data_IF_390789906425
#
_entry.id   IF_390789906425
#
_cell.length_a   1.000
_cell.length_b   1.000
_cell.length_c   1.000
_cell.angle_alpha   90.00
_cell.angle_beta   90.00
_cell.angle_gamma   90.00
#
_symmetry.space_group_name_H-M   'P 1'
#
loop_
_entity.id
_entity.type
_entity.pdbx_description
1 polymer ?
#
# COMPACT_ATOMS: atom_id res chain seq x y z
N UNK A 1 -1.08 14.81 2.03
CA UNK A 1 -2.47 15.25 2.02
C UNK A 1 -3.09 13.18 1.85
N UNK A 2 -3.58 13.49 3.08
CA UNK A 2 -4.20 11.93 3.02
C UNK A 2 -5.49 11.25 2.11
N UNK A 3 -6.08 12.66 1.49
CA UNK A 3 -6.96 12.44 0.68
C UNK A 3 -6.67 11.75 -0.65
N UNK A 4 -5.80 12.46 -1.39
CA UNK A 4 -5.42 11.79 -2.71
C UNK A 4 -4.33 10.47 -2.75
N UNK A 5 -3.76 10.28 -1.41
CA UNK A 5 -3.54 8.87 -0.87
C UNK A 5 -5.02 8.01 -1.12
N UNK A 6 -5.61 8.07 -0.30
CA UNK A 6 -6.57 7.20 -0.10
C UNK A 6 -7.81 7.23 -2.30
N UNK A 7 -7.88 8.57 -2.59
CA UNK A 7 -8.44 8.45 -4.20
C UNK A 7 -7.24 7.51 -4.72
N UNK A 8 -6.39 7.57 -4.79
CA UNK A 8 -4.87 6.50 -5.32
C UNK A 8 -5.30 4.86 -5.12
N UNK A 9 -5.57 4.73 -4.22
CA UNK A 9 -6.12 3.35 -3.17
C UNK A 9 -7.01 2.92 -4.23
N UNK A 10 -7.71 3.75 -3.79
CA UNK A 10 -9.33 3.49 -4.62
C UNK A 10 -9.18 3.32 -6.29
N UNK A 11 -8.77 4.48 -6.73
CA UNK A 11 -8.20 4.05 -8.52
C UNK A 11 -7.71 3.01 -8.90
N UNK A 12 -7.08 2.19 -8.02
CA UNK A 12 -5.81 0.88 -7.91
C UNK A 12 -7.30 0.36 -7.91
N UNK A 13 -8.10 0.22 -7.03
CA UNK A 13 -9.26 -0.47 -6.53
C UNK A 13 -8.52 -1.29 -5.22
N UNK A 14 -7.58 -0.66 -4.73
CA UNK A 14 -7.18 -1.01 -3.23
C UNK A 14 -8.04 -0.36 -2.22
N UNK A 15 -8.36 -0.71 -1.23
CA UNK A 15 -8.95 -0.63 0.25
C UNK A 15 -8.12 0.31 0.84
N UNK A 16 -7.95 1.49 1.20
CA UNK A 16 -7.20 2.41 1.53
C UNK A 16 -6.61 2.15 3.24
N UNK A 17 -7.83 1.49 3.82
CA UNK A 17 -7.94 1.29 5.10
C UNK A 17 -7.11 0.02 5.16
N UNK A 18 -7.53 -1.04 4.44
CA UNK A 18 -6.61 -2.45 4.72
C UNK A 18 -4.84 -1.67 4.24
N UNK A 19 -4.82 -1.01 3.26
CA UNK A 19 -3.29 -0.27 2.56
C UNK A 19 -2.50 -0.12 3.99
N UNK A 20 -3.01 1.32 4.73
CA UNK A 20 -2.54 2.10 6.03
C UNK A 20 -2.50 0.74 6.90
N UNK A 21 -3.19 -0.05 7.39
CA UNK A 21 -3.32 -1.27 8.20
C UNK A 21 -1.85 -1.77 8.07
N UNK A 22 -1.36 -2.62 6.27
CA UNK A 22 -0.03 -3.34 6.07
C UNK A 22 0.72 -2.09 5.76
N UNK A 23 0.98 -1.23 5.90
CA UNK A 23 1.69 -0.12 6.13
C UNK A 23 2.42 0.32 7.56
N UNK A 24 1.57 0.40 8.45
CA UNK A 24 2.03 0.31 9.49
C UNK A 24 2.33 -0.86 10.17
N UNK A 25 1.73 -2.06 9.97
CA UNK A 25 2.21 -3.42 10.47
C UNK A 25 4.56 -3.78 9.65
N UNK A 26 4.24 -3.75 8.48
CA UNK A 26 4.98 -3.59 7.77
C UNK A 26 5.97 -2.40 8.13
N UNK A 27 5.96 -1.32 8.37
CA UNK A 27 7.11 -0.23 8.77
C UNK A 27 8.00 -0.93 9.86
N UNK A 28 7.50 -1.81 10.93
CA UNK A 28 8.57 -1.75 11.38
C UNK A 28 9.60 -3.30 10.83
N UNK A 29 9.42 -3.92 9.82
CA UNK A 29 9.62 -5.25 9.17
C UNK A 29 10.80 -4.73 7.91
N UNK A 30 10.11 -3.62 7.51
CA UNK A 30 10.67 -2.96 5.97
C UNK A 30 11.48 -2.66 5.99
N UNK A 31 12.54 -3.01 6.14
CA UNK A 31 14.61 -2.50 6.67
C UNK A 31 14.83 -2.30 4.98
N UNK A 32 14.55 -2.47 3.74
CA UNK A 32 14.61 -2.19 2.17
C UNK A 32 14.14 -2.28 1.47
N UNK A 33 14.58 -0.70 0.63
CA UNK A 33 13.84 -0.49 -0.91
C UNK A 33 12.33 -1.21 -1.38
N UNK A 34 13.21 -2.50 -1.18
CA UNK A 34 11.92 -3.46 -2.01
C UNK A 34 10.80 -3.89 -1.01
N UNK A 35 10.84 -3.84 0.13
CA UNK A 35 9.35 -4.21 0.77
C UNK A 35 8.84 -2.94 1.26
N UNK A 36 9.54 -1.49 0.85
CA UNK A 36 8.69 -0.05 0.28
C UNK A 36 8.24 -0.51 -0.97
N UNK A 37 8.72 -1.10 -2.14
CA UNK A 37 8.23 -1.49 -3.25
C UNK A 37 6.79 -2.08 -3.28
N UNK A 38 6.95 -3.35 -2.21
CA UNK A 38 5.98 -4.27 -2.01
C UNK A 38 4.71 -3.30 -1.25
N UNK A 39 5.14 -2.48 -0.58
CA UNK A 39 3.81 -1.72 0.19
C UNK A 39 3.29 -0.81 -0.63
N UNK A 40 3.31 -0.59 -1.61
CA UNK A 40 2.98 0.48 -2.97
C UNK A 40 1.52 -0.06 -3.52
N UNK A 41 0.43 1.05 -3.38
CA UNK A 41 -0.56 0.48 -3.59
C UNK A 41 -0.86 -0.30 -5.25
N UNK A 42 0.00 -0.20 -5.60
CA UNK A 42 -0.04 -0.92 -7.11
C UNK A 42 0.08 -2.32 -6.88
N UNK A 43 1.50 -2.55 -6.08
CA UNK A 43 1.55 -3.90 -6.26
C UNK A 43 0.50 -4.71 -5.30
N UNK A 44 -0.31 -4.30 -4.65
CA UNK A 44 -1.28 -4.73 -3.63
C UNK A 44 -2.25 -4.88 -4.64
N UNK A 45 -2.78 -3.98 -5.46
CA UNK A 45 -3.84 -4.48 -6.43
C UNK A 45 -3.32 -5.18 -7.68
N UNK A 46 -1.80 -5.10 -7.95
CA UNK A 46 -1.60 -5.72 -9.15
C UNK A 46 -0.90 -7.63 -9.09
N UNK A 47 -0.76 -7.65 -7.44
CA UNK A 47 -0.53 -8.99 -7.54
C UNK A 47 -1.65 -9.76 -7.60
N UNK A 48 -3.17 -9.94 -7.89
CA UNK A 48 -4.04 -10.87 -8.64
C UNK A 48 -3.20 -11.60 -9.57
N UNK A 49 -3.04 -12.86 -9.00
CA UNK A 49 -3.57 -14.28 -9.18
C UNK A 49 -4.47 -14.69 -8.96
#
# INVERSE_FOLDING_TARGET
>A
NLYSLVETCKANGVEPYAYLVSLFSKLPTAQNADDFEALLPWCLAGCRR
#
